data_IF_409970270709
#
_entry.id   IF_409970270709
#
_cell.length_a   1.000
_cell.length_b   1.000
_cell.length_c   1.000
_cell.angle_alpha   90.00
_cell.angle_beta   90.00
_cell.angle_gamma   90.00
#
_symmetry.space_group_name_H-M   'P 1'
#
loop_
_entity.id
_entity.type
_entity.pdbx_description
1 polymer ?
#
# COMPACT_ATOMS: atom_id res chain seq x y z
N UNK A 1 -0.38 -15.96 32.36
CA UNK A 1 -0.69 -14.20 32.24
C UNK A 1 -0.49 -14.38 30.96
N UNK A 2 -1.32 -13.36 30.30
CA UNK A 2 -1.86 -13.92 29.04
C UNK A 2 -0.14 -13.15 28.39
N UNK A 3 -0.03 -13.75 26.78
CA UNK A 3 0.65 -13.62 26.03
C UNK A 3 0.62 -12.03 24.85
N UNK A 4 -0.33 -11.71 25.44
CA UNK A 4 -0.69 -10.46 24.56
C UNK A 4 0.01 -9.56 24.83
N UNK A 5 0.91 -8.56 23.99
CA UNK A 5 1.43 -7.55 23.94
C UNK A 5 1.19 -6.16 23.44
N UNK A 6 0.69 -5.21 24.32
CA UNK A 6 0.61 -4.05 23.65
C UNK A 6 1.56 -3.23 22.67
N UNK A 7 2.84 -3.48 22.15
CA UNK A 7 3.80 -3.29 21.97
C UNK A 7 3.80 -3.67 20.40
N UNK A 8 3.22 -3.73 18.97
CA UNK A 8 3.44 -4.46 18.03
C UNK A 8 3.79 -3.83 16.79
N UNK A 9 5.35 -4.31 17.01
CA UNK A 9 6.70 -3.86 15.70
C UNK A 9 5.62 -4.12 14.16
N UNK A 10 5.57 -2.82 13.17
CA UNK A 10 5.50 -3.20 12.27
C UNK A 10 7.01 -3.23 11.26
N UNK A 11 6.66 -4.59 10.55
CA UNK A 11 7.50 -5.10 9.86
C UNK A 11 7.25 -6.74 9.05
N UNK A 12 8.52 -6.96 8.55
CA UNK A 12 8.07 -8.68 7.88
C UNK A 12 8.29 -9.61 8.73
N UNK A 13 9.61 -9.53 9.61
CA UNK A 13 9.92 -10.39 10.51
C UNK A 13 8.97 -11.27 11.34
N UNK A 14 8.77 -12.83 10.90
CA UNK A 14 7.54 -13.48 11.46
C UNK A 14 6.44 -13.57 11.32
N UNK A 15 6.40 -12.91 9.73
CA UNK A 15 4.66 -12.66 9.34
C UNK A 15 4.68 -13.52 7.61
N UNK A 16 3.54 -14.47 7.59
CA UNK A 16 3.53 -14.76 6.61
C UNK A 16 2.59 -13.92 5.57
N UNK A 17 3.62 -13.86 4.25
CA UNK A 17 3.35 -13.14 3.35
C UNK A 17 1.87 -13.37 2.39
N UNK A 18 1.51 -12.58 2.32
CA UNK A 18 0.03 -12.36 1.12
C UNK A 18 0.29 -12.12 0.22
N UNK A 19 0.38 -12.71 -1.25
CA UNK A 19 0.75 -12.88 -2.41
C UNK A 19 -0.46 -12.38 -3.38
N UNK A 20 -0.70 -11.20 -3.76
CA UNK A 20 -2.25 -10.78 -4.81
C UNK A 20 -1.53 -9.88 -6.25
N UNK A 21 -2.37 -9.87 -6.72
CA UNK A 21 -2.46 -8.34 -7.45
C UNK A 21 -3.76 -7.71 -7.83
N UNK A 22 -3.55 -6.00 -8.67
CA UNK A 22 -4.47 -6.08 -8.70
C UNK A 22 -5.68 -6.33 -9.86
N UNK A 23 -7.18 -6.20 -9.67
CA UNK A 23 -7.71 -6.91 -10.38
C UNK A 23 -7.41 -6.57 -12.17
N UNK A 24 -7.54 -7.62 -13.13
CA UNK A 24 -6.97 -7.63 -14.20
C UNK A 24 -7.45 -6.25 -14.90
N UNK A 25 -8.57 -5.90 -15.09
CA UNK A 25 -10.10 -4.84 -15.53
C UNK A 25 -8.80 -3.61 -14.81
N UNK A 26 -8.74 -3.41 -13.72
CA UNK A 26 -7.60 -2.58 -13.50
C UNK A 26 -5.78 -1.96 -13.76
N UNK A 27 -5.56 -3.22 -14.10
CA UNK A 27 -3.63 -2.74 -14.52
C UNK A 27 -4.28 -2.00 -16.12
N UNK A 28 -3.52 -0.77 -16.19
CA UNK A 28 -3.24 0.04 -17.15
C UNK A 28 -1.95 -0.59 -18.27
N UNK A 29 -0.81 -0.95 -17.77
CA UNK A 29 0.47 -1.49 -17.76
C UNK A 29 1.23 -2.16 -17.37
N UNK A 30 2.13 -3.47 -17.75
CA UNK A 30 2.59 -4.45 -17.00
C UNK A 30 1.91 -5.38 -16.31
N UNK A 31 2.61 -6.25 -15.57
CA UNK A 31 2.17 -6.98 -14.62
C UNK A 31 2.60 -6.63 -13.14
N UNK A 32 2.18 -6.00 -12.57
CA UNK A 32 2.50 -5.50 -11.03
C UNK A 32 1.73 -6.85 -9.96
N UNK A 33 2.54 -6.82 -9.43
CA UNK A 33 2.59 -8.11 -8.07
C UNK A 33 2.71 -7.41 -6.51
N UNK A 34 1.76 -7.90 -5.81
CA UNK A 34 1.62 -7.71 -4.69
C UNK A 34 2.42 -8.40 -3.65
N UNK A 35 2.58 -7.85 -2.54
CA UNK A 35 3.18 -8.70 -1.55
C UNK A 35 2.56 -7.88 0.01
N UNK A 36 2.06 -8.49 0.89
CA UNK A 36 1.53 -8.20 1.80
C UNK A 36 1.87 -9.06 3.05
N UNK A 37 2.78 -7.92 4.53
CA UNK A 37 2.52 -8.63 5.41
C UNK A 37 1.64 -8.10 6.65
N UNK A 38 0.83 -8.00 6.95
CA UNK A 38 -0.02 -7.59 7.54
C UNK A 38 0.02 -8.16 8.98
N UNK A 39 0.27 -6.92 9.55
CA UNK A 39 0.51 -7.02 11.41
C UNK A 39 -0.28 -6.80 12.18
N UNK A 40 -1.30 -6.30 11.85
CA UNK A 40 -2.51 -5.84 12.63
C UNK A 40 -3.92 -5.93 11.86
N UNK A 41 -4.49 -6.36 12.30
CA UNK A 41 -6.11 -6.68 11.90
C UNK A 41 -7.09 -6.92 13.09
N UNK A 42 -7.71 -5.43 13.20
CA UNK A 42 -8.44 -5.28 14.51
C UNK A 42 -9.76 -4.46 13.74
N UNK A 43 -11.05 -4.70 13.77
CA UNK A 43 -12.18 -3.28 14.19
C UNK A 43 -12.18 -2.58 12.85
N UNK A 44 -11.97 -3.18 11.09
CA UNK A 44 -11.35 -2.43 10.57
C UNK A 44 -10.43 -1.56 10.38
N UNK A 45 -9.42 -2.12 11.06
CA UNK A 45 -8.16 -1.19 11.33
C UNK A 45 -7.05 -2.33 10.17
N UNK A 46 -6.19 -2.01 10.02
CA UNK A 46 -5.10 -2.43 9.16
C UNK A 46 -4.26 -1.78 9.26
N UNK A 47 -2.63 -2.99 9.67
CA UNK A 47 -0.97 -1.88 9.15
C UNK A 47 -0.51 -2.98 9.29
N UNK A 48 0.34 -2.59 8.47
CA UNK A 48 1.46 -3.76 7.67
C UNK A 48 2.78 -3.59 6.90
N UNK A 49 3.14 -3.81 6.07
CA UNK A 49 3.70 -3.59 4.71
C UNK A 49 3.64 -4.41 3.73
N UNK A 50 3.75 -3.29 2.64
CA UNK A 50 3.20 -3.69 1.46
C UNK A 50 4.34 -3.58 0.31
N UNK A 51 4.08 -4.72 -0.92
CA UNK A 51 5.53 -4.24 -1.53
C UNK A 51 4.93 -4.83 -2.95
N UNK A 52 5.04 -3.49 -4.16
CA UNK A 52 4.50 -3.90 -5.46
C UNK A 52 5.76 -3.91 -6.28
N UNK A 53 5.63 -5.04 -7.58
CA UNK A 53 6.86 -4.63 -8.60
C UNK A 53 6.28 -3.68 -9.43
N UNK A 54 7.10 -3.49 -10.72
CA UNK A 54 6.79 -2.58 -11.81
C UNK A 54 5.03 -2.97 -11.94
N UNK A 55 5.11 -1.80 -12.80
CA UNK A 55 3.47 -1.89 -13.52
C UNK A 55 2.59 -0.65 -12.84
N UNK A 56 1.45 -0.23 -13.30
CA UNK A 56 0.68 0.93 -13.77
C UNK A 56 -0.79 0.37 -13.17
N UNK A 57 -1.96 0.76 -12.11
CA UNK A 57 -3.04 0.38 -11.99
C UNK A 57 -4.04 1.33 -11.87
N UNK A 58 -5.07 1.43 -12.08
CA UNK A 58 -6.26 2.08 -11.36
C UNK A 58 -6.88 2.01 -9.99
N UNK A 59 -6.49 2.84 -9.26
CA UNK A 59 -7.18 3.25 -7.73
C UNK A 59 -8.58 3.28 -7.55
N UNK A 60 -9.37 2.62 -6.76
CA UNK A 60 -10.30 3.73 -6.06
C UNK A 60 -10.59 3.42 -4.94
N UNK A 61 -10.32 4.62 -3.50
CA UNK A 61 -10.81 4.31 -2.64
C UNK A 61 -11.81 4.83 -1.71
N UNK A 62 -12.54 3.51 -0.67
CA UNK A 62 -13.37 3.43 0.23
C UNK A 62 -12.78 3.86 1.22
N UNK A 63 -11.74 3.38 1.24
CA UNK A 63 -11.31 3.45 2.65
C UNK A 63 -9.98 4.40 2.74
N UNK A 64 -9.32 4.69 3.80
CA UNK A 64 -8.93 5.68 4.08
C UNK A 64 -7.34 5.00 4.62
N UNK A 65 -6.45 5.77 4.04
CA UNK A 65 -4.96 4.92 3.65
C UNK A 65 -3.98 6.11 4.14
N UNK A 66 -2.79 5.71 5.55
CA UNK A 66 -1.84 6.22 5.62
C UNK A 66 -0.75 5.56 5.05
N UNK A 67 0.59 6.12 4.28
CA UNK A 67 1.20 4.78 3.14
C UNK A 67 2.88 5.98 3.72
N UNK A 68 3.50 4.85 3.96
CA UNK A 68 5.13 5.98 4.17
C UNK A 68 5.84 4.89 3.52
N UNK A 69 6.73 5.70 2.75
CA UNK A 69 7.19 4.45 1.57
C UNK A 69 8.95 4.48 2.18
N UNK A 70 9.30 2.94 2.06
CA UNK A 70 10.22 2.57 2.53
C UNK A 70 11.06 2.83 1.52
N UNK A 71 10.78 2.15 0.49
CA UNK A 71 11.85 1.64 -0.84
C UNK A 71 11.40 1.89 -1.55
N UNK A 72 11.68 1.85 -3.31
CA UNK A 72 11.24 2.22 -4.26
C UNK A 72 10.98 3.67 -4.63
N UNK A 73 10.50 3.49 -6.13
CA UNK A 73 9.79 4.79 -6.33
C UNK A 73 8.54 4.63 -7.24
N UNK A 74 7.52 5.40 -7.15
CA UNK A 74 6.24 5.13 -7.43
C UNK A 74 5.48 6.55 -7.65
N UNK A 75 4.69 6.60 -8.46
CA UNK A 75 4.22 7.57 -9.06
C UNK A 75 2.46 7.44 -8.88
N UNK A 76 1.73 8.56 -8.03
CA UNK A 76 0.15 8.32 -7.32
C UNK A 76 -0.02 9.82 -8.64
N UNK A 77 -1.36 9.26 -9.23
CA UNK A 77 -2.00 10.61 -10.32
C UNK A 77 -3.44 10.29 -10.11
N UNK A 78 -3.93 11.77 -9.38
CA UNK A 78 -5.44 11.77 -9.55
C UNK A 78 -6.00 11.85 -10.66
N UNK A 79 -7.21 11.39 -10.93
CA UNK A 79 -7.71 11.66 -12.09
C UNK A 79 -8.05 13.14 -12.40
N UNK A 80 -8.18 13.97 -11.55
CA UNK A 80 -8.06 15.97 -12.13
C UNK A 80 -6.52 16.27 -12.49
N UNK A 81 -5.61 15.34 -12.65
CA UNK A 81 -4.60 15.47 -13.28
C UNK A 81 -2.91 15.68 -12.49
N UNK A 82 -3.18 15.93 -10.87
CA UNK A 82 -2.13 15.86 -10.20
C UNK A 82 -1.29 14.84 -9.72
N UNK A 83 -0.23 14.65 -10.13
CA UNK A 83 0.76 13.67 -10.57
C UNK A 83 1.81 14.09 -9.09
N UNK A 84 1.90 12.79 -8.80
CA UNK A 84 2.97 13.02 -7.27
C UNK A 84 4.40 11.34 -7.58
N UNK A 85 5.69 12.20 -7.18
CA UNK A 85 6.90 11.46 -7.11
C UNK A 85 6.53 10.92 -5.72
N UNK A 86 6.66 9.38 -5.61
CA UNK A 86 7.11 9.08 -3.70
C UNK A 86 7.93 8.52 -4.13
N UNK A 87 8.82 8.79 -2.93
CA UNK A 87 10.07 8.10 -2.77
C UNK A 87 10.49 7.57 -1.40
N UNK A 88 11.33 6.90 -0.92
CA UNK A 88 11.87 6.67 0.75
C UNK A 88 11.65 7.93 1.31
N UNK A 89 10.71 7.79 2.34
CA UNK A 89 10.73 8.45 3.54
C UNK A 89 9.29 9.62 3.25
N UNK A 90 9.15 9.41 2.28
CA UNK A 90 7.68 10.12 2.14
C UNK A 90 6.32 9.88 2.71
N UNK A 91 5.58 10.45 3.37
CA UNK A 91 4.57 9.91 3.92
C UNK A 91 3.18 10.71 3.18
N UNK A 92 2.32 10.00 3.20
CA UNK A 92 0.39 10.62 2.64
C UNK A 92 -0.55 9.75 2.91
N UNK A 93 -1.26 10.53 3.26
CA UNK A 93 -3.04 9.76 2.95
C UNK A 93 -3.38 10.26 2.18
N UNK A 94 -4.19 8.64 1.48
CA UNK A 94 -5.17 8.54 0.61
C UNK A 94 -6.57 8.76 1.54
N UNK A 95 -7.57 9.67 0.55
CA UNK A 95 -8.80 9.58 1.56
C UNK A 95 -10.01 9.13 0.92
N UNK A 96 -11.16 8.34 1.20
CA UNK A 96 -11.68 7.76 0.72
C UNK A 96 -12.32 8.64 -0.45
N UNK A 97 -12.90 8.29 -1.52
CA UNK A 97 -13.26 9.12 -2.99
C UNK A 97 -12.01 9.01 -3.64
N UNK A 98 -10.82 8.60 -3.17
CA UNK A 98 -9.83 9.12 -4.01
C UNK A 98 -9.68 8.13 -4.95
N UNK A 99 -9.48 8.71 -6.62
CA UNK A 99 -9.63 7.89 -7.79
C UNK A 99 -8.83 8.53 -8.65
N UNK A 100 -7.95 7.49 -9.07
CA UNK A 100 -6.72 8.01 -10.10
C UNK A 100 -5.94 6.32 -10.36
N UNK A 101 -4.47 6.83 -10.40
CA UNK A 101 -3.51 5.66 -10.38
C UNK A 101 -2.39 5.89 -9.60
N UNK A 102 -1.96 4.65 -9.70
CA UNK A 102 -0.62 4.47 -8.54
C UNK A 102 0.50 3.32 -10.38
N UNK A 103 1.52 4.22 -10.06
CA UNK A 103 2.39 3.59 -11.03
C UNK A 103 3.58 3.28 -10.18
N UNK A 104 4.11 1.77 -10.27
CA UNK A 104 5.84 1.62 -9.56
C UNK A 104 6.60 1.27 -10.54
N UNK A 105 7.72 2.50 -10.61
CA UNK A 105 8.68 2.52 -11.30
C UNK A 105 9.69 1.49 -11.14
N UNK A 106 9.72 1.68 -9.48
CA UNK A 106 10.95 0.80 -9.26
C UNK A 106 10.06 -0.08 -8.01
N UNK A 107 10.19 -1.34 -7.79
CA UNK A 107 9.91 -1.79 -6.98
C UNK A 107 9.52 -1.16 -5.56
N UNK A 108 8.26 -0.67 -5.13
CA UNK A 108 7.63 0.09 -4.22
C UNK A 108 7.34 -0.66 -2.76
N UNK A 109 8.24 -0.49 -1.33
CA UNK A 109 8.18 -0.94 -0.10
C UNK A 109 7.27 0.29 0.52
N UNK A 110 6.16 -0.23 1.16
CA UNK A 110 5.24 1.11 1.97
C UNK A 110 4.94 0.30 3.38
N UNK A 111 5.44 1.25 4.44
CA UNK A 111 4.37 0.81 5.53
C UNK A 111 2.93 0.97 5.53
N UNK A 112 1.69 0.70 6.03
CA UNK A 112 0.72 1.05 5.43
C UNK A 112 -0.42 1.17 6.86
N UNK A 113 -1.07 2.10 7.08
CA UNK A 113 -2.60 1.71 7.71
C UNK A 113 -3.44 2.24 7.27
N UNK A 114 -4.63 1.26 6.96
CA UNK A 114 -5.89 1.62 6.62
C UNK A 114 -6.87 0.95 7.56
N UNK A 115 -8.04 1.91 7.55
CA UNK A 115 -9.49 2.00 8.15
C UNK A 115 -10.36 2.05 7.00
N UNK A 116 -11.22 1.25 7.23
CA UNK A 116 -12.34 0.60 6.36
C UNK A 116 -13.31 1.49 7.14
#
# INVERSE_FOLDING_TARGET
>A
MSGVTAFVPVGIAGIGPERSAPPADRVISGEPRFTTWNVEERDGLFAGIWEATSGKWRIVYDEWEFCHILAGVSVIEEDDGAARIVRPGDSFVLRPGFTGSWEVVETTRKAYVIRL
#
